data_IF_718928161132
#
_entry.id   IF_718928161132
#
_cell.length_a   1.000
_cell.length_b   1.000
_cell.length_c   1.000
_cell.angle_alpha   90.00
_cell.angle_beta   90.00
_cell.angle_gamma   90.00
#
_symmetry.space_group_name_H-M   'P 1'
#
loop_
_entity.id
_entity.type
_entity.pdbx_description
1 polymer ?
#
# COMPACT_ATOMS: atom_id res chain seq x y z
N UNK A 1 -22.03 22.78 31.56
CA UNK A 1 -21.45 22.48 30.39
C UNK A 1 -20.14 21.53 30.22
N UNK A 2 -20.75 21.03 29.20
CA UNK A 2 -19.54 19.69 28.87
C UNK A 2 -18.53 20.89 28.26
N UNK A 3 -17.01 20.18 29.14
CA UNK A 3 -15.83 20.93 28.37
C UNK A 3 -15.45 20.50 27.68
N UNK A 4 -15.19 21.32 26.52
CA UNK A 4 -14.93 21.64 25.32
C UNK A 4 -13.99 20.22 24.87
N UNK A 5 -13.70 19.09 24.11
CA UNK A 5 -13.04 18.01 23.74
C UNK A 5 -11.91 18.16 23.13
N UNK A 6 -10.87 18.16 24.39
CA UNK A 6 -9.49 18.40 24.31
C UNK A 6 -8.50 17.44 23.36
N UNK A 7 -7.22 17.92 22.70
CA UNK A 7 -7.17 16.90 21.44
C UNK A 7 -5.77 15.63 22.90
N UNK A 8 -6.47 14.44 22.98
CA UNK A 8 -6.02 13.74 23.34
C UNK A 8 -4.36 13.68 22.74
N UNK A 9 -4.13 13.74 21.56
CA UNK A 9 -3.17 13.02 20.92
C UNK A 9 -2.06 13.95 21.64
N UNK A 10 -1.94 15.55 22.07
CA UNK A 10 -1.00 15.96 22.19
C UNK A 10 -1.68 16.63 23.98
N UNK A 11 -2.39 16.61 24.80
CA UNK A 11 -2.57 17.16 25.61
C UNK A 11 -2.38 15.89 27.13
N UNK A 12 -2.54 15.17 26.75
CA UNK A 12 -2.22 13.27 27.48
C UNK A 12 -1.11 13.03 27.84
N UNK A 13 -0.17 12.62 28.26
CA UNK A 13 1.04 11.83 28.37
C UNK A 13 0.88 10.46 27.83
N UNK A 14 1.31 10.01 26.81
CA UNK A 14 1.50 9.15 26.44
C UNK A 14 -0.21 7.75 25.85
N UNK A 15 -0.93 8.44 25.27
CA UNK A 15 -2.08 7.66 24.96
C UNK A 15 -1.97 6.30 24.60
N UNK A 16 -2.90 5.40 24.09
CA UNK A 16 -3.31 4.46 23.24
C UNK A 16 -4.36 4.92 22.46
N UNK A 17 -4.02 4.56 21.12
CA UNK A 17 -4.98 4.97 20.11
C UNK A 17 -5.35 3.12 19.59
N UNK A 18 -6.64 3.39 19.27
CA UNK A 18 -7.07 1.73 18.90
C UNK A 18 -8.13 2.23 17.84
N UNK A 19 -8.24 2.27 16.83
CA UNK A 19 -9.21 2.22 15.56
C UNK A 19 -9.26 1.37 14.99
N UNK A 20 -10.36 1.59 13.71
CA UNK A 20 -10.96 0.33 12.82
C UNK A 20 -10.87 1.61 11.79
N UNK A 21 -10.29 0.82 10.20
CA UNK A 21 -10.48 1.63 9.33
C UNK A 21 -10.27 0.94 7.86
N UNK A 22 -10.67 1.66 7.32
CA UNK A 22 -10.54 1.45 5.51
C UNK A 22 -9.85 2.12 5.02
N UNK A 23 -9.08 1.79 3.90
CA UNK A 23 -8.28 2.26 2.64
C UNK A 23 -8.74 2.34 1.31
N UNK A 24 -8.82 3.02 0.59
CA UNK A 24 -8.53 2.59 -0.73
C UNK A 24 -7.82 3.78 -1.69
N UNK A 25 -7.67 3.40 -2.84
CA UNK A 25 -6.99 3.84 -4.03
C UNK A 25 -6.82 3.63 -5.04
N UNK A 26 -5.89 4.09 -5.50
CA UNK A 26 -5.51 3.96 -7.09
C UNK A 26 -4.05 3.59 -7.55
N UNK A 27 -3.70 3.20 -8.59
CA UNK A 27 -2.25 2.67 -8.65
C UNK A 27 -1.70 4.69 -9.76
N UNK A 28 -0.84 5.18 -9.62
CA UNK A 28 -0.02 5.93 -9.94
C UNK A 28 0.97 6.33 -11.08
N UNK A 29 1.37 5.01 -10.80
CA UNK A 29 2.51 4.67 -11.87
C UNK A 29 2.51 4.27 -13.62
N UNK A 30 3.19 4.09 -14.13
CA UNK A 30 3.12 4.00 -15.48
C UNK A 30 2.19 2.87 -15.83
N UNK A 31 2.71 1.59 -14.97
CA UNK A 31 3.15 0.38 -15.48
C UNK A 31 1.64 -0.56 -13.93
N UNK A 32 1.35 0.70 -13.51
CA UNK A 32 0.05 0.17 -12.36
C UNK A 32 -1.30 1.57 -12.65
N UNK A 33 -1.20 1.72 -13.93
CA UNK A 33 -2.62 2.90 -14.46
C UNK A 33 -3.30 1.84 -14.28
N UNK A 34 -4.16 2.27 -13.91
CA UNK A 34 -6.00 1.38 -13.77
C UNK A 34 -6.20 0.42 -12.54
N UNK A 35 -4.62 0.42 -11.88
CA UNK A 35 -4.89 -0.63 -10.13
C UNK A 35 -5.74 0.23 -9.81
N UNK A 36 -6.58 -0.60 -8.85
CA UNK A 36 -7.42 -0.11 -7.61
C UNK A 36 -7.12 -0.78 -6.29
N UNK A 37 -7.23 -0.15 -5.90
CA UNK A 37 -7.52 -0.77 -4.21
C UNK A 37 -8.19 -0.82 -3.06
N UNK A 38 -8.94 -1.83 -2.68
CA UNK A 38 -9.77 -1.27 -1.12
C UNK A 38 -8.91 -2.45 0.12
N UNK A 39 -8.81 -1.74 1.10
CA UNK A 39 -8.83 -2.53 2.01
C UNK A 39 -9.20 -2.30 3.59
N UNK A 40 -9.82 -3.10 4.45
CA UNK A 40 -10.40 -3.13 5.50
C UNK A 40 -9.98 -3.45 6.75
N UNK A 41 -9.35 -2.85 7.88
CA UNK A 41 -8.58 -3.33 9.03
C UNK A 41 -8.59 -2.93 10.11
N UNK A 42 -7.42 -2.85 11.25
CA UNK A 42 -7.73 -2.09 12.69
C UNK A 42 -6.01 -1.24 12.54
N UNK A 43 -6.27 -0.67 13.27
CA UNK A 43 -4.83 0.51 13.82
C UNK A 43 -4.93 0.36 15.47
N UNK A 44 -3.56 0.10 15.74
CA UNK A 44 -3.09 0.01 17.52
C UNK A 44 -2.12 1.08 17.48
N UNK A 45 -2.17 1.91 18.05
CA UNK A 45 -1.03 3.11 18.64
C UNK A 45 -0.48 3.27 19.65
N UNK A 46 0.75 4.02 19.73
CA UNK A 46 1.01 4.39 21.19
C UNK A 46 2.30 5.79 21.16
N UNK A 47 1.47 6.69 21.49
CA UNK A 47 2.27 7.67 22.08
C UNK A 47 3.61 7.53 22.44
N UNK A 48 4.45 7.62 22.17
CA UNK A 48 6.04 7.49 23.00
C UNK A 48 6.36 8.48 23.59
N UNK A 49 6.33 9.82 23.19
CA UNK A 49 7.38 11.21 23.93
C UNK A 49 6.31 12.25 24.57
N UNK A 50 6.08 12.80 25.21
CA UNK A 50 5.20 14.65 25.61
C UNK A 50 5.45 14.89 24.11
N UNK A 51 4.33 16.02 24.33
CA UNK A 51 4.46 17.11 23.30
C UNK A 51 5.93 18.26 23.06
N UNK A 52 7.04 17.98 22.52
CA UNK A 52 8.19 18.62 22.34
C UNK A 52 7.89 19.61 20.85
N UNK A 53 9.31 20.17 20.88
CA UNK A 53 9.48 21.50 19.79
C UNK A 53 8.52 22.37 19.91
N UNK A 54 8.69 23.34 18.93
CA UNK A 54 8.21 24.56 19.21
C UNK A 54 7.22 25.81 17.26
N UNK A 55 6.16 26.06 17.49
CA UNK A 55 5.83 26.27 16.09
C UNK A 55 5.13 25.31 15.47
N UNK A 56 5.47 24.98 14.21
CA UNK A 56 4.58 24.62 13.33
C UNK A 56 5.79 23.04 13.68
N UNK A 57 6.14 22.63 13.84
CA UNK A 57 7.08 21.03 14.14
C UNK A 57 6.68 20.78 16.01
N UNK A 58 5.56 21.57 16.58
CA UNK A 58 5.56 21.18 17.84
C UNK A 58 4.47 19.86 17.81
N UNK A 59 4.91 18.85 18.58
CA UNK A 59 3.80 17.67 18.48
C UNK A 59 4.78 16.73 18.98
N UNK A 60 4.02 15.21 19.08
CA UNK A 60 4.86 14.05 19.94
C UNK A 60 5.26 12.88 18.47
N UNK A 61 5.98 12.04 19.12
CA UNK A 61 6.15 10.95 18.63
C UNK A 61 5.29 9.61 19.24
N UNK A 62 4.89 8.70 17.83
CA UNK A 62 3.81 7.34 18.33
C UNK A 62 4.03 7.03 17.34
N UNK A 63 4.37 5.72 18.06
CA UNK A 63 4.72 4.17 17.31
C UNK A 63 3.69 3.41 17.00
N UNK A 64 2.75 2.60 16.30
CA UNK A 64 1.79 2.59 15.85
C UNK A 64 2.07 0.83 14.67
N UNK A 65 0.85 0.19 14.63
CA UNK A 65 0.90 -1.05 14.27
C UNK A 65 -0.62 -1.19 13.52
N UNK A 66 -0.44 -1.55 11.75
CA UNK A 66 -1.98 -1.46 11.42
C UNK A 66 -1.67 -3.05 10.77
N UNK A 67 -3.54 -3.69 11.20
CA UNK A 67 -3.67 -5.06 10.50
C UNK A 67 -4.75 -4.83 9.50
N UNK A 68 -4.30 -5.44 8.17
CA UNK A 68 -5.81 -5.63 7.00
C UNK A 68 -6.05 -6.93 7.27
N UNK A 69 -7.24 -7.10 7.72
CA UNK A 69 -7.59 -8.86 6.91
C UNK A 69 -7.85 -8.78 5.97
N UNK A 70 -8.57 -7.71 5.50
CA UNK A 70 -9.14 -7.78 4.05
C UNK A 70 -8.44 -6.76 3.49
N UNK A 71 -7.86 -7.35 2.42
CA UNK A 71 -7.23 -6.59 1.38
C UNK A 71 -7.69 -6.93 -0.34
N UNK A 72 -7.80 -6.18 -1.08
CA UNK A 72 -8.39 -6.25 -2.32
C UNK A 72 -7.43 -5.85 -3.37
N UNK A 73 -7.33 -5.89 -4.32
CA UNK A 73 -6.31 -5.17 -5.88
C UNK A 73 -7.06 -5.54 -6.68
N UNK A 74 -7.98 -4.70 -7.40
CA UNK A 74 -8.47 -4.66 -8.59
C UNK A 74 -7.53 -4.39 -9.64
N UNK A 75 -6.55 -5.38 -10.47
CA UNK A 75 -5.75 -5.10 -11.75
C UNK A 75 -6.33 -5.26 -13.29
N UNK A 76 -6.33 -4.74 -14.14
CA UNK A 76 -6.88 -4.60 -15.34
C UNK A 76 -5.73 -6.42 -16.24
N UNK A 77 -6.95 -6.52 -16.84
CA UNK A 77 -7.13 -8.07 -17.54
C UNK A 77 -6.67 -7.62 -18.67
N UNK A 78 -5.15 -8.25 -18.64
CA UNK A 78 -4.02 -7.95 -20.10
C UNK A 78 -4.19 -9.25 -20.56
N UNK A 79 -3.79 -9.66 -22.28
CA UNK A 79 -3.76 -11.09 -22.46
C UNK A 79 -1.73 -11.00 -22.39
N UNK A 80 -1.70 -12.19 -22.12
CA UNK A 80 -0.17 -12.77 -21.81
C UNK A 80 -0.13 -13.55 -22.52
N UNK A 81 1.49 -13.73 -23.20
CA UNK A 81 1.80 -15.12 -24.02
C UNK A 81 2.95 -15.49 -23.87
N UNK A 82 3.13 -16.68 -23.50
CA UNK A 82 4.75 -17.28 -23.47
C UNK A 82 5.38 -17.73 -24.86
N UNK A 83 6.63 -17.02 -24.49
CA UNK A 83 7.23 -17.33 -26.32
C UNK A 83 8.62 -17.80 -25.99
N UNK A 84 9.00 -19.15 -26.63
CA UNK A 84 10.63 -19.45 -26.73
C UNK A 84 10.85 -19.47 -27.89
N UNK A 85 12.32 -19.62 -28.18
CA UNK A 85 13.32 -19.55 -29.36
C UNK A 85 13.25 -21.13 -29.40
N UNK A 86 13.34 -21.53 -30.81
CA UNK A 86 13.40 -23.25 -31.12
C UNK A 86 14.60 -22.95 -32.18
N UNK A 87 15.25 -24.18 -31.90
CA UNK A 87 15.87 -24.02 -33.29
C UNK A 87 15.41 -24.03 -34.95
N UNK A 88 15.56 -22.91 -35.73
CA UNK A 88 14.69 -23.56 -37.16
C UNK A 88 15.70 -23.98 -38.47
N UNK A 89 15.06 -24.23 -38.90
CA UNK A 89 16.01 -24.74 -40.38
C UNK A 89 17.49 -23.64 -40.50
N UNK A 90 18.00 -24.28 -41.06
CA UNK A 90 19.52 -23.68 -41.29
C UNK A 90 20.49 -22.65 -40.26
N UNK A 91 20.20 -22.81 -38.82
CA UNK A 91 20.50 -22.45 -37.73
C UNK A 91 19.76 -21.05 -37.36
N UNK A 92 18.67 -20.80 -37.97
CA UNK A 92 18.04 -19.53 -37.52
C UNK A 92 17.20 -19.92 -35.83
N UNK A 93 16.62 -18.76 -35.75
CA UNK A 93 15.73 -18.74 -34.73
C UNK A 93 14.33 -18.47 -34.59
N UNK A 94 13.63 -19.60 -34.20
CA UNK A 94 11.85 -19.37 -34.48
C UNK A 94 11.22 -19.18 -33.07
N UNK A 95 11.05 -18.29 -33.14
CA UNK A 95 9.89 -17.75 -31.90
C UNK A 95 8.73 -18.71 -31.41
N UNK A 96 8.57 -19.71 -31.12
CA UNK A 96 7.38 -20.35 -30.68
C UNK A 96 6.52 -19.81 -29.66
N UNK A 97 5.38 -19.47 -29.74
CA UNK A 97 4.49 -18.85 -28.44
C UNK A 97 3.15 -19.64 -28.29
N UNK A 98 3.08 -19.51 -27.11
CA UNK A 98 1.63 -20.18 -26.68
C UNK A 98 0.70 -19.20 -27.26
N UNK A 99 -0.85 -20.21 -26.69
CA UNK A 99 -2.05 -19.42 -26.86
C UNK A 99 -1.97 -18.16 -25.98
N UNK A 100 -2.39 -16.90 -26.63
CA UNK A 100 -2.41 -15.86 -25.34
C UNK A 100 -3.80 -16.26 -24.46
N UNK A 101 -2.91 -15.97 -23.11
CA UNK A 101 -4.31 -16.00 -21.70
C UNK A 101 -4.36 -15.05 -20.86
N UNK A 102 -5.72 -14.38 -20.71
CA UNK A 102 -5.90 -13.49 -19.16
C UNK A 102 -4.87 -13.83 -18.17
N UNK A 103 -4.30 -12.27 -18.01
CA UNK A 103 -3.43 -12.39 -16.34
C UNK A 103 -4.18 -10.42 -15.74
N UNK A 104 -3.75 -10.84 -14.34
CA UNK A 104 -4.80 -9.57 -13.90
C UNK A 104 -5.88 -10.07 -12.90
N UNK A 105 -6.77 -9.01 -13.10
CA UNK A 105 -8.31 -9.50 -12.28
C UNK A 105 -8.14 -9.25 -10.81
N UNK A 106 -8.54 -9.54 -9.95
CA UNK A 106 -8.76 -9.76 -8.28
C UNK A 106 -8.32 -10.37 -7.72
N UNK A 107 -6.94 -9.37 -7.34
CA UNK A 107 -6.19 -10.46 -6.07
C UNK A 107 -6.73 -9.79 -4.43
N UNK A 108 -6.99 -11.04 -4.05
CA UNK A 108 -7.39 -10.73 -2.16
C UNK A 108 -6.26 -11.36 -1.45
N UNK A 109 -5.79 -10.39 -0.49
CA UNK A 109 -4.73 -11.42 0.84
C UNK A 109 -5.00 -10.30 1.93
N UNK A 110 -4.34 -10.66 2.37
CA UNK A 110 -3.86 -9.84 3.68
C UNK A 110 -2.64 -8.46 3.98
N UNK A 111 -2.55 -7.64 4.75
CA UNK A 111 -1.70 -7.07 4.55
C UNK A 111 -1.78 -6.92 6.65
N UNK A 112 -0.47 -6.45 6.84
CA UNK A 112 0.11 -6.23 8.16
C UNK A 112 1.64 -4.96 7.74
N UNK A 113 1.27 -3.86 8.92
CA UNK A 113 2.14 -2.93 8.80
C UNK A 113 2.36 -3.07 10.64
N UNK A 114 3.51 -3.44 10.43
CA UNK A 114 4.56 -3.91 11.78
C UNK A 114 5.13 -2.57 12.27
N UNK A 115 5.17 -1.66 11.76
CA UNK A 115 6.03 -0.38 12.04
C UNK A 115 5.56 0.58 11.54
N UNK A 116 5.00 1.68 12.04
CA UNK A 116 4.50 3.11 11.76
C UNK A 116 5.34 3.93 12.80
N UNK A 117 6.08 4.82 12.17
CA UNK A 117 6.29 5.99 13.17
C UNK A 117 5.81 7.36 12.88
N UNK A 118 4.92 7.72 13.50
CA UNK A 118 4.79 8.96 13.33
C UNK A 118 4.81 10.34 14.04
N UNK A 119 4.45 11.06 13.76
CA UNK A 119 4.38 12.92 13.97
C UNK A 119 3.16 13.22 14.28
N UNK A 120 2.66 13.22 14.86
CA UNK A 120 1.39 14.05 15.84
C UNK A 120 1.91 15.85 15.70
N UNK A 121 1.40 16.16 14.88
CA UNK A 121 1.65 18.05 15.18
C UNK A 121 0.36 18.34 16.00
N UNK A 122 0.94 19.08 16.87
CA UNK A 122 0.09 19.75 17.89
C UNK A 122 -0.59 21.01 17.19
N UNK A 123 -1.81 20.72 16.87
CA UNK A 123 -2.97 21.01 16.24
C UNK A 123 -3.88 21.96 17.05
N UNK A 124 -5.30 22.40 16.77
CA UNK A 124 -6.23 22.40 17.32
C UNK A 124 -6.82 21.67 18.53
N UNK A 125 -7.44 22.17 19.08
CA UNK A 125 -8.48 21.22 20.29
C UNK A 125 -8.95 19.89 19.03
N UNK A 126 -9.16 20.35 18.57
CA UNK A 126 -10.56 19.32 18.03
C UNK A 126 -9.46 18.43 16.62
N UNK A 127 -8.29 19.37 16.20
CA UNK A 127 -7.57 18.46 14.94
C UNK A 127 -5.94 18.96 15.42
N UNK A 128 -5.95 17.35 14.92
CA UNK A 128 -4.22 16.94 15.26
C UNK A 128 -3.64 16.50 13.72
N UNK A 129 -3.23 17.10 12.98
CA UNK A 129 -2.35 16.89 11.74
C UNK A 129 -1.62 16.07 12.07
N UNK A 130 -1.19 14.58 11.13
CA UNK A 130 0.13 13.85 11.28
C UNK A 130 0.97 13.27 10.11
N UNK A 131 2.25 13.43 9.92
CA UNK A 131 2.70 12.44 8.55
C UNK A 131 3.16 11.60 9.81
N UNK A 132 3.46 9.91 8.91
CA UNK A 132 3.94 9.45 8.91
C UNK A 132 4.82 8.23 7.71
N UNK A 133 6.03 7.72 8.37
CA UNK A 133 6.34 6.75 7.42
C UNK A 133 6.22 5.16 7.60
N UNK A 134 6.36 4.32 7.05
CA UNK A 134 5.92 2.85 7.60
C UNK A 134 6.67 1.98 6.64
N UNK A 135 6.17 0.62 7.36
CA UNK A 135 6.71 -0.53 6.38
C UNK A 135 5.71 -1.90 6.79
N UNK A 136 5.69 -2.06 6.04
CA UNK A 136 4.50 -3.39 5.71
C UNK A 136 5.09 -4.43 4.79
N UNK A 137 4.05 -5.72 4.95
CA UNK A 137 3.91 -6.82 4.30
C UNK A 137 2.69 -7.21 3.64
N UNK A 138 2.43 -7.25 2.40
CA UNK A 138 1.37 -8.26 2.10
C UNK A 138 1.03 -9.68 1.56
N UNK A 139 0.57 -10.15 1.91
CA UNK A 139 0.08 -11.97 1.11
C UNK A 139 -0.93 -11.59 0.39
N UNK A 140 -1.12 -12.66 -0.82
CA UNK A 140 -1.63 -12.33 -2.07
C UNK A 140 -2.06 -13.69 -2.51
N UNK A 141 -3.32 -14.02 -2.14
CA UNK A 141 -3.82 -15.33 -3.10
C UNK A 141 -2.83 -15.73 -4.16
N UNK A 142 -2.36 -14.99 -4.84
CA UNK A 142 -1.90 -15.37 -6.91
C UNK A 142 -0.42 -14.58 -6.09
N UNK A 143 0.33 -14.66 -6.90
CA UNK A 143 1.96 -13.75 -7.51
C UNK A 143 1.32 -12.74 -7.88
N UNK A 144 1.64 -11.68 -6.86
CA UNK A 144 1.10 -10.17 -7.35
C UNK A 144 2.28 -9.06 -7.62
N UNK A 145 2.46 -8.13 -8.61
CA UNK A 145 1.14 -8.22 -9.84
C UNK A 145 1.84 -8.94 -11.05
N UNK A 146 1.08 -10.31 -11.85
CA UNK A 146 0.98 -11.22 -12.61
C UNK A 146 1.50 -10.06 -13.91
N UNK A 147 2.67 -9.76 -14.36
CA UNK A 147 2.89 -9.34 -15.08
C UNK A 147 4.09 -9.57 -16.45
N UNK A 148 3.84 -9.91 -17.45
CA UNK A 148 4.91 -9.51 -18.51
C UNK A 148 4.61 -8.23 -18.72
N UNK A 149 5.73 -7.51 -19.34
CA UNK A 149 5.90 -5.81 -19.84
C UNK A 149 5.01 -5.00 -20.11
N UNK A 150 5.01 -4.03 -20.41
CA UNK A 150 4.01 -3.47 -20.87
C UNK A 150 3.07 -3.68 -22.16
N UNK A 151 1.83 -3.90 -22.28
CA UNK A 151 1.07 -4.08 -23.67
C UNK A 151 1.66 -3.32 -24.80
N UNK A 152 2.20 -4.17 -25.95
CA UNK A 152 2.87 -3.02 -26.80
C UNK A 152 1.95 -1.83 -27.67
N UNK A 153 0.47 -2.20 -27.27
CA UNK A 153 -0.74 -1.82 -27.95
C UNK A 153 -1.43 -1.92 -26.99
N UNK A 154 -2.84 -0.63 -26.59
CA UNK A 154 -4.07 -1.13 -25.93
C UNK A 154 -4.66 -2.42 -26.63
N UNK A 155 -5.09 -3.41 -25.96
CA UNK A 155 -5.48 -4.28 -26.35
C UNK A 155 -4.59 -5.40 -27.06
N UNK A 156 -3.00 -5.16 -26.96
CA UNK A 156 -2.03 -6.01 -27.56
C UNK A 156 -1.91 -6.92 -26.56
N UNK A 157 -1.30 -8.05 -26.95
CA UNK A 157 -0.94 -9.08 -26.44
C UNK A 157 0.39 -8.93 -25.89
N UNK A 158 0.94 -9.07 -24.60
CA UNK A 158 2.19 -8.69 -23.84
C UNK A 158 3.19 -9.76 -24.31
N UNK A 159 4.01 -9.16 -25.08
CA UNK A 159 5.09 -10.74 -24.81
C UNK A 159 6.60 -10.92 -23.56
N UNK A 160 6.54 -12.37 -23.17
CA UNK A 160 7.57 -12.42 -22.23
C UNK A 160 8.52 -11.97 -22.83
N UNK A 161 10.22 -10.89 -22.48
CA UNK A 161 11.17 -11.04 -23.08
C UNK A 161 11.77 -11.83 -23.04
N UNK A 162 12.28 -12.35 -24.29
CA UNK A 162 12.87 -13.63 -24.88
C UNK A 162 14.45 -13.34 -23.88
N UNK A 163 14.59 -14.39 -22.81
CA UNK A 163 16.22 -14.05 -22.57
C UNK A 163 16.65 -14.66 -20.61
N UNK A 164 15.68 -14.49 -20.14
CA UNK A 164 15.23 -15.40 -18.98
C UNK A 164 14.74 -16.48 -18.81
N UNK A 165 15.12 -17.52 -19.37
CA UNK A 165 14.86 -18.86 -19.19
C UNK A 165 13.10 -19.41 -19.24
N UNK A 166 12.21 -18.52 -19.51
CA UNK A 166 10.72 -18.34 -19.10
C UNK A 166 10.64 -17.98 -17.86
N UNK A 167 11.44 -17.20 -17.12
CA UNK A 167 10.99 -16.56 -16.50
C UNK A 167 9.84 -15.58 -16.27
N UNK A 168 9.02 -15.54 -15.52
CA UNK A 168 7.85 -14.87 -15.81
C UNK A 168 8.16 -14.00 -15.05
N UNK A 169 7.63 -12.46 -15.15
CA UNK A 169 7.78 -11.40 -14.55
C UNK A 169 6.51 -11.25 -13.43
N UNK A 170 6.24 -12.35 -12.84
CA UNK A 170 5.60 -13.01 -11.78
C UNK A 170 6.35 -12.11 -10.62
N UNK A 171 5.54 -11.65 -9.81
CA UNK A 171 6.37 -10.93 -8.38
C UNK A 171 6.09 -12.44 -7.39
N UNK A 172 6.39 -11.77 -6.10
CA UNK A 172 5.92 -13.05 -4.74
C UNK A 172 4.03 -13.11 -4.48
N UNK A 173 4.05 -13.80 -4.02
CA UNK A 173 2.67 -13.80 -2.98
C UNK A 173 3.08 -12.63 -1.86
N UNK A 174 4.33 -12.74 -1.60
CA UNK A 174 4.73 -11.81 -0.32
C UNK A 174 5.38 -10.73 -0.77
N UNK A 175 4.83 -9.73 -0.35
CA UNK A 175 5.22 -8.37 -0.80
C UNK A 175 5.27 -7.19 -0.17
N UNK A 176 6.66 -6.17 -0.09
CA UNK A 176 6.62 -4.91 1.47
C UNK A 176 6.04 -4.33 0.83
N UNK A 177 5.64 -3.69 1.68
CA UNK A 177 5.02 -1.89 1.33
C UNK A 177 5.51 -0.96 2.16
N UNK A 178 6.60 -0.37 1.56
CA UNK A 178 7.00 0.59 2.49
C UNK A 178 6.09 2.10 2.02
N UNK A 179 5.71 2.74 2.88
CA UNK A 179 4.91 3.73 2.88
C UNK A 179 4.93 4.91 3.40
N UNK A 180 4.49 6.40 3.12
CA UNK A 180 4.75 7.31 3.30
C UNK A 180 3.54 8.35 3.55
N UNK A 181 2.57 8.85 4.79
CA UNK A 181 1.62 9.10 4.75
C UNK A 181 1.03 10.68 5.62
N UNK A 182 0.16 11.45 5.12
CA UNK A 182 -0.37 12.78 5.78
C UNK A 182 -1.55 12.50 6.53
N UNK A 183 -1.94 13.18 7.08
CA UNK A 183 -3.60 12.62 7.64
C UNK A 183 -3.96 13.88 8.95
N UNK A 184 -5.05 13.46 9.58
CA UNK A 184 -5.31 14.67 10.57
C UNK A 184 -6.54 13.42 11.15
N UNK A 185 -6.27 13.51 12.71
CA UNK A 185 -7.06 12.96 13.95
C UNK A 185 -8.09 14.41 13.79
N UNK A 186 -9.87 13.96 13.60
CA UNK A 186 -10.71 15.23 14.34
C UNK A 186 -11.18 14.48 15.24
N UNK A 187 -10.83 15.22 16.43
CA UNK A 187 -12.03 14.82 17.77
C UNK A 187 -13.13 15.09 17.90
N UNK A 188 -13.71 13.87 17.72
CA UNK A 188 -15.21 14.25 17.99
C UNK A 188 -15.93 14.51 20.12
N UNK A 189 -14.61 13.82 20.61
CA UNK A 189 -15.50 13.51 21.91
C UNK A 189 -13.74 13.84 21.99
N UNK A 190 -13.13 13.85 23.66
CA UNK A 190 -11.87 13.52 24.32
C UNK A 190 -11.00 12.27 24.06
N UNK A 191 -11.58 11.49 23.73
CA UNK A 191 -11.67 9.87 23.82
C UNK A 191 -11.61 9.60 22.02
N UNK A 192 -12.43 9.99 21.28
CA UNK A 192 -12.78 9.56 19.99
C UNK A 192 -12.68 10.25 19.18
N UNK A 193 -11.69 9.78 17.86
CA UNK A 193 -11.99 10.60 16.25
C UNK A 193 -12.27 10.13 15.51
N UNK A 194 -12.07 10.73 14.89
CA UNK A 194 -12.12 10.18 12.96
C UNK A 194 -10.78 10.76 12.30
N UNK A 195 -10.01 9.72 11.83
CA UNK A 195 -8.88 9.70 11.05
C UNK A 195 -9.33 9.95 9.46
N UNK A 196 -8.76 10.76 9.35
CA UNK A 196 -8.58 10.90 7.45
C UNK A 196 -6.87 11.62 6.98
N UNK A 197 -6.36 10.50 6.18
CA UNK A 197 -5.17 10.00 5.20
C UNK A 197 -5.38 10.13 4.21
N UNK A 198 -4.09 10.24 3.55
CA UNK A 198 -3.36 9.84 2.27
C UNK A 198 -2.40 9.32 2.53
N UNK A 199 -1.80 8.09 1.70
CA UNK A 199 -0.91 7.58 2.11
C UNK A 199 -0.29 7.24 0.32
N UNK A 200 0.96 7.39 0.17
CA UNK A 200 1.82 7.08 -1.16
C UNK A 200 2.44 5.38 -0.46
N UNK A 201 1.98 4.54 -1.20
CA UNK A 201 2.43 3.04 -1.24
C UNK A 201 3.32 2.32 -2.18
N UNK A 202 4.39 2.02 -2.03
CA UNK A 202 4.99 1.31 -3.21
C UNK A 202 4.94 -0.25 -2.78
N UNK A 203 4.36 -1.28 -3.46
CA UNK A 203 4.35 -2.50 -3.24
C UNK A 203 5.85 -2.99 -4.22
N UNK A 204 6.49 -4.02 -3.26
CA UNK A 204 7.27 -4.74 -3.77
C UNK A 204 7.59 -5.78 -3.73
N UNK A 205 8.29 -6.87 -4.39
CA UNK A 205 8.35 -8.47 -3.55
C UNK A 205 10.21 -8.42 -3.52
N UNK A 206 10.81 -7.06 -2.99
CA UNK A 206 12.07 -7.35 -2.86
C UNK A 206 13.15 -8.53 -3.09
N UNK A 207 13.09 -8.69 -4.22
CA UNK A 207 13.47 -10.02 -4.79
C UNK A 207 13.22 -11.01 -4.17
N UNK A 208 12.47 -11.27 -3.78
CA UNK A 208 11.62 -12.62 -3.40
C UNK A 208 10.96 -13.44 -4.02
N UNK A 209 10.56 -13.05 -5.19
CA UNK A 209 10.28 -13.36 -6.58
C UNK A 209 11.04 -12.94 -7.69
N UNK A 210 10.57 -13.42 -8.70
CA UNK A 210 11.35 -12.82 -10.45
C UNK A 210 11.15 -11.60 -10.27
N UNK A 211 11.66 -10.74 -11.38
CA UNK A 211 11.56 -9.37 -11.55
C UNK A 211 10.36 -8.51 -10.88
N UNK A 212 10.92 -7.55 -10.01
CA UNK A 212 10.31 -6.34 -9.98
C UNK A 212 9.97 -5.00 -11.15
N UNK A 213 9.09 -5.57 -11.73
CA UNK A 213 9.33 -4.71 -12.82
C UNK A 213 9.04 -3.11 -12.86
N UNK A 214 9.73 -2.35 -12.15
CA UNK A 214 9.92 -0.81 -12.36
C UNK A 214 9.22 -0.73 -10.77
N UNK A 215 8.86 0.58 -10.94
CA UNK A 215 8.08 1.19 -9.55
C UNK A 215 7.00 0.93 -9.21
N UNK A 216 6.24 0.51 -8.37
CA UNK A 216 4.76 0.03 -7.88
C UNK A 216 4.06 0.97 -6.91
N UNK A 217 3.62 2.28 -7.49
CA UNK A 217 3.12 3.26 -6.09
C UNK A 217 1.94 3.20 -6.46
N UNK A 218 1.37 3.64 -5.46
CA UNK A 218 -0.20 3.89 -5.37
C UNK A 218 -0.37 5.22 -4.31
N UNK A 219 -1.51 6.02 -4.73
CA UNK A 219 -2.01 6.95 -3.63
C UNK A 219 -3.00 6.05 -3.37
N UNK A 220 -3.64 6.17 -1.54
CA UNK A 220 -4.47 5.21 -0.95
C UNK A 220 -4.71 6.47 0.05
N UNK A 221 -6.48 6.60 0.55
CA UNK A 221 -7.12 7.63 1.13
C UNK A 221 -7.59 6.63 1.97
N UNK A 222 -7.29 7.00 3.10
CA UNK A 222 -7.53 6.32 4.64
C UNK A 222 -8.94 7.02 5.80
N UNK A 223 -10.05 6.41 5.92
CA UNK A 223 -10.70 6.99 6.57
C UNK A 223 -10.91 5.79 8.15
N UNK A 224 -11.02 6.41 9.28
CA UNK A 224 -11.41 5.40 10.12
C UNK A 224 -11.95 6.16 11.38
N UNK A 225 -12.12 5.51 12.36
CA UNK A 225 -12.34 5.89 13.79
C UNK A 225 -11.47 5.46 14.80
N UNK A 226 -10.94 6.21 15.77
CA UNK A 226 -10.27 5.81 16.75
C UNK A 226 -10.77 6.26 18.41
N UNK A 227 -10.13 4.91 19.22
CA UNK A 227 -10.42 5.51 20.48
C UNK A 227 -9.36 5.78 21.16
N UNK A 228 -9.37 6.84 22.26
CA UNK A 228 -7.95 7.27 22.81
C UNK A 228 -8.07 6.94 24.57
N UNK A 229 -6.92 6.14 24.96
CA UNK A 229 -7.09 5.76 25.96
C UNK A 229 -5.77 6.27 27.34
#
# INVERSE_FOLDING_TARGET
MKSPATNPATERVRPFEFGALTQGGFGITQNRGGFKFFMAGVHAGKVLTPTVGKGLVRGNFEFAVEAFPLWQSYTPTTLRQNCVYIAGPFGSQEASCSVPFPIGGTFTGISITPAILRWNFAGTRRIAPWMQGAGGMIWTNHKYPAFGGPPATPGGVSQSTFGDNGANDDTSVWNFTPQFGVGAHYFLHANRSIDIGANAIHISSASLGDRNPGVNASVQFTVGCSWWK
#
